data_IF_130148657951
#
_entry.id   IF_130148657951
#
_cell.length_a   1.000
_cell.length_b   1.000
_cell.length_c   1.000
_cell.angle_alpha   90.00
_cell.angle_beta   90.00
_cell.angle_gamma   90.00
#
_symmetry.space_group_name_H-M   'P 1'
#
loop_
_entity.id
_entity.type
_entity.pdbx_description
1 polymer ?
#
# COMPACT_ATOMS: atom_id res chain seq x y z
N UNK A 1 10.27 -24.44 -5.85
CA UNK A 1 9.30 -24.53 -5.11
C UNK A 1 8.31 -23.02 -5.19
N UNK A 2 7.20 -23.38 -6.04
CA UNK A 2 6.63 -22.02 -6.40
C UNK A 2 5.80 -21.19 -4.96
N UNK A 3 6.68 -19.71 -4.97
CA UNK A 3 6.05 -19.24 -3.79
C UNK A 3 4.71 -18.28 -4.53
N UNK A 4 4.16 -18.67 -4.50
CA UNK A 4 2.45 -17.77 -4.69
C UNK A 4 2.42 -17.37 -3.67
N UNK A 5 1.70 -15.94 -3.14
CA UNK A 5 1.85 -14.85 -2.19
C UNK A 5 1.24 -15.26 -1.51
N UNK A 6 0.83 -15.71 -0.26
CA UNK A 6 0.04 -16.27 0.76
C UNK A 6 -0.71 -15.31 1.69
N UNK A 7 -1.45 -15.14 2.57
CA UNK A 7 -1.96 -14.67 3.09
C UNK A 7 -1.10 -13.98 4.31
N UNK A 8 -0.09 -14.99 4.36
CA UNK A 8 0.79 -14.80 5.42
C UNK A 8 1.44 -13.42 4.84
N UNK A 9 2.20 -13.47 3.58
CA UNK A 9 3.09 -12.32 3.18
C UNK A 9 2.45 -11.12 3.70
N UNK A 10 1.12 -10.78 2.78
CA UNK A 10 0.66 -9.70 2.87
C UNK A 10 0.08 -9.38 4.46
N UNK A 11 0.11 -10.15 5.26
CA UNK A 11 -0.30 -9.96 6.82
C UNK A 11 1.51 -9.74 7.41
N UNK A 12 2.76 -10.12 7.02
CA UNK A 12 3.65 -9.92 7.61
C UNK A 12 4.07 -8.11 6.91
N UNK A 13 3.63 -8.10 5.80
CA UNK A 13 4.24 -6.63 5.27
C UNK A 13 2.71 -5.82 5.77
N UNK A 14 1.69 -6.00 6.48
CA UNK A 14 0.69 -5.14 7.25
C UNK A 14 1.29 -4.80 8.33
N UNK A 15 1.99 -6.00 9.38
CA UNK A 15 2.60 -5.72 10.37
C UNK A 15 3.79 -4.82 10.20
N UNK A 16 4.89 -4.69 8.92
CA UNK A 16 5.84 -3.82 8.84
C UNK A 16 5.75 -2.29 9.01
N UNK A 17 4.43 -1.95 8.05
CA UNK A 17 3.44 -0.91 8.39
C UNK A 17 3.27 -0.46 9.93
N UNK A 18 2.67 -1.25 10.74
CA UNK A 18 2.55 -1.10 11.53
C UNK A 18 3.59 -0.27 12.58
N UNK A 19 4.08 -1.68 12.96
CA UNK A 19 5.83 -0.59 13.16
C UNK A 19 6.46 0.35 12.69
N UNK A 20 5.88 0.86 11.32
CA UNK A 20 6.93 1.74 10.87
C UNK A 20 5.87 3.18 10.93
N UNK A 21 4.53 2.82 11.61
CA UNK A 21 3.63 3.80 11.79
C UNK A 21 3.85 3.78 13.21
N UNK A 22 4.21 3.40 14.08
CA UNK A 22 4.29 3.44 15.57
C UNK A 22 6.00 3.95 15.62
N UNK A 23 6.66 4.16 14.70
CA UNK A 23 7.65 4.57 14.78
C UNK A 23 8.63 2.92 15.72
N UNK A 24 8.38 2.37 15.63
CA UNK A 24 9.12 0.94 15.89
C UNK A 24 10.01 0.26 14.98
N UNK A 25 10.34 0.65 13.69
CA UNK A 25 11.74 0.58 12.70
C UNK A 25 11.54 2.04 12.21
N UNK A 26 12.91 2.21 11.49
CA UNK A 26 13.33 3.53 10.80
C UNK A 26 12.54 2.78 9.27
N UNK A 27 12.47 4.07 8.77
CA UNK A 27 12.58 3.46 6.89
C UNK A 27 13.07 2.94 6.23
N UNK A 28 14.81 2.50 6.62
CA UNK A 28 15.65 2.51 5.63
C UNK A 28 15.58 0.63 6.91
N UNK A 29 14.89 0.38 7.72
CA UNK A 29 15.00 -0.82 8.10
C UNK A 29 13.34 -1.29 7.45
N UNK A 30 12.45 -0.75 7.43
CA UNK A 30 11.70 -0.64 6.39
C UNK A 30 12.03 -1.35 5.09
N UNK A 31 12.74 -0.56 4.41
CA UNK A 31 12.88 -0.63 2.99
C UNK A 31 13.66 -2.22 2.57
N UNK A 32 14.64 -2.24 3.74
CA UNK A 32 15.54 -3.77 4.08
C UNK A 32 14.49 -5.08 4.61
N UNK A 33 13.37 -5.10 4.95
CA UNK A 33 12.59 -5.75 5.80
C UNK A 33 11.54 -6.00 3.99
N UNK A 34 11.06 -4.69 3.34
CA UNK A 34 10.23 -5.36 2.20
C UNK A 34 11.03 -5.72 1.13
N UNK A 35 12.51 -5.97 0.99
CA UNK A 35 13.54 -6.14 -0.36
C UNK A 35 13.73 -8.09 0.40
N UNK A 36 13.67 -7.78 1.50
CA UNK A 36 13.52 -9.25 2.24
C UNK A 36 12.11 -9.89 1.96
N UNK A 37 11.25 -9.80 2.13
CA UNK A 37 10.02 -9.93 2.43
C UNK A 37 9.76 -10.93 0.81
N UNK A 38 9.91 -9.86 -0.74
CA UNK A 38 9.70 -9.52 -1.95
C UNK A 38 10.65 -10.62 -2.18
N UNK A 39 12.20 -10.87 -1.84
CA UNK A 39 12.90 -11.78 -2.37
C UNK A 39 12.55 -13.10 -3.00
N UNK A 40 12.98 -13.02 -4.41
CA UNK A 40 12.52 -14.35 -5.25
C UNK A 40 10.98 -14.84 -5.88
N UNK A 41 9.85 -13.82 -5.40
CA UNK A 41 8.81 -13.51 -5.59
C UNK A 41 8.70 -13.03 -7.14
N UNK A 42 7.77 -13.98 -7.86
CA UNK A 42 8.06 -13.43 -9.48
C UNK A 42 6.80 -12.16 -9.96
N UNK A 43 7.55 -10.86 -11.02
CA UNK A 43 7.32 -10.10 -11.05
C UNK A 43 5.58 -10.55 -11.28
N UNK A 44 5.20 -11.06 -12.17
CA UNK A 44 3.68 -11.14 -12.40
C UNK A 44 3.10 -11.75 -12.01
N UNK A 45 3.27 -11.80 -10.16
CA UNK A 45 2.46 -11.66 -8.95
C UNK A 45 1.58 -10.34 -9.02
N UNK A 46 0.48 -10.54 -8.88
CA UNK A 46 -0.92 -9.18 -8.79
C UNK A 46 -0.40 -8.92 -7.25
N UNK A 47 0.17 -9.65 -6.57
CA UNK A 47 0.25 -9.54 -5.01
C UNK A 47 1.01 -8.54 -4.53
N UNK A 48 2.44 -9.46 -5.27
CA UNK A 48 3.76 -8.45 -5.28
C UNK A 48 3.72 -6.67 -5.85
N UNK A 49 3.14 -6.91 -7.08
CA UNK A 49 2.54 -5.53 -7.46
C UNK A 49 1.61 -4.96 -6.55
N UNK A 50 0.94 -4.97 -6.22
CA UNK A 50 0.08 -4.51 -4.93
C UNK A 50 1.09 -3.95 -4.09
N UNK A 51 1.60 -4.96 -2.96
CA UNK A 51 2.79 -4.68 -2.33
C UNK A 51 3.81 -3.44 -2.85
N UNK A 52 4.62 -3.89 -3.99
CA UNK A 52 5.40 -2.57 -4.50
C UNK A 52 4.26 -1.07 -4.79
N UNK A 53 3.35 -1.59 -4.88
CA UNK A 53 3.07 0.08 -5.49
C UNK A 53 2.33 0.48 -3.76
N UNK A 54 1.77 -0.10 -3.01
CA UNK A 54 1.75 0.12 -1.55
C UNK A 54 2.88 1.06 -0.73
N UNK A 55 4.32 -0.12 -1.24
CA UNK A 55 5.84 0.09 -0.56
C UNK A 55 5.76 1.43 -1.46
N UNK A 56 5.71 2.38 -2.75
CA UNK A 56 6.13 3.30 -3.51
C UNK A 56 5.80 4.49 -3.01
N UNK A 57 4.03 4.30 -2.27
CA UNK A 57 3.05 4.93 -1.96
C UNK A 57 3.69 5.69 -0.71
N UNK A 58 3.94 4.73 0.19
CA UNK A 58 4.94 4.64 1.57
C UNK A 58 6.11 5.55 1.50
N UNK A 59 6.92 5.30 0.83
CA UNK A 59 8.27 5.64 0.21
C UNK A 59 8.03 7.41 -0.07
N UNK A 60 6.97 7.28 -1.15
CA UNK A 60 7.07 8.79 -1.50
C UNK A 60 6.15 9.98 -0.40
N UNK A 61 5.66 9.41 0.64
CA UNK A 61 5.33 9.92 2.24
C UNK A 61 6.53 10.23 3.06
N UNK A 62 7.77 9.69 2.64
CA UNK A 62 8.70 10.54 3.18
C UNK A 62 9.49 11.52 2.47
N UNK A 63 9.81 12.18 3.52
CA UNK A 63 10.78 13.15 2.64
C UNK A 63 12.21 12.83 3.24
N UNK A 64 13.02 12.83 1.57
CA UNK A 64 14.50 12.15 2.00
C UNK A 64 15.27 13.44 3.03
N UNK A 65 14.77 14.43 3.21
CA UNK A 65 15.57 15.78 3.47
C UNK A 65 15.57 16.02 5.44
N UNK A 66 14.59 15.08 6.03
CA UNK A 66 13.96 14.96 7.37
C UNK A 66 14.92 13.83 8.07
N UNK A 67 15.71 14.14 8.71
CA UNK A 67 17.30 13.25 9.56
C UNK A 67 16.52 12.01 10.64
N UNK A 68 15.13 12.60 11.19
CA UNK A 68 15.17 12.20 12.35
C UNK A 68 13.44 12.08 12.26
N UNK A 69 13.25 10.78 12.82
CA UNK A 69 11.59 10.24 12.93
C UNK A 69 10.72 11.01 12.36
N UNK A 70 10.24 10.42 11.17
CA UNK A 70 8.99 11.02 10.47
C UNK A 70 7.69 11.11 11.26
N UNK A 71 7.57 12.50 11.33
CA UNK A 71 6.32 13.03 11.77
C UNK A 71 4.94 12.65 10.88
N UNK A 72 4.18 11.54 11.53
CA UNK A 72 3.12 10.81 10.95
C UNK A 72 2.09 11.82 11.00
N UNK A 73 1.40 12.89 10.53
CA UNK A 73 0.40 13.67 10.66
C UNK A 73 -0.85 12.28 10.33
N UNK A 74 -2.20 13.07 10.81
CA UNK A 74 -3.19 12.52 11.06
C UNK A 74 -3.57 11.61 9.14
N UNK A 75 -3.21 12.56 8.65
CA UNK A 75 -3.35 12.68 6.77
C UNK A 75 -2.87 10.57 6.38
N UNK A 76 -1.55 11.36 6.64
CA UNK A 76 -0.31 10.11 6.63
C UNK A 76 -0.87 8.56 7.28
N UNK A 77 -1.05 8.61 8.16
CA UNK A 77 -1.92 7.99 9.69
C UNK A 77 -3.00 7.28 9.28
N UNK A 78 -3.85 7.84 8.69
CA UNK A 78 -5.20 7.36 8.02
C UNK A 78 -5.12 6.52 6.71
N UNK A 79 -3.94 7.10 5.79
CA UNK A 79 -3.76 6.07 4.84
C UNK A 79 -2.77 4.99 5.30
N UNK A 80 -2.03 5.18 5.91
CA UNK A 80 -1.57 3.47 6.51
C UNK A 80 -2.40 2.85 6.91
N UNK A 81 -3.50 3.36 8.09
CA UNK A 81 -4.38 2.50 8.01
C UNK A 81 -5.10 1.71 7.16
N UNK A 82 -5.77 2.37 5.97
CA UNK A 82 -6.37 1.88 5.14
C UNK A 82 -5.83 0.87 4.47
N UNK A 83 -4.14 0.75 4.22
CA UNK A 83 -3.05 -0.11 3.85
C UNK A 83 -3.44 -1.28 4.42
N UNK A 84 -3.42 -1.15 5.73
CA UNK A 84 -2.97 -2.16 6.78
C UNK A 84 -4.44 -2.71 7.04
N UNK A 85 -5.91 -2.35 6.92
CA UNK A 85 -6.78 -2.56 6.74
C UNK A 85 -6.99 -3.72 4.83
N UNK A 86 -6.34 -2.95 4.00
CA UNK A 86 -6.67 -4.13 2.91
C UNK A 86 -5.93 -5.16 2.80
N UNK A 87 -4.82 -5.19 3.21
CA UNK A 87 -3.49 -6.37 3.30
C UNK A 87 -4.41 -7.36 4.34
N UNK A 88 -5.01 -6.51 5.55
CA UNK A 88 -5.69 -7.82 6.56
C UNK A 88 -6.79 -8.31 5.98
N UNK A 89 -7.40 -7.92 5.12
CA UNK A 89 -8.66 -8.05 4.95
C UNK A 89 -8.85 -9.44 4.00
N UNK A 90 -7.62 -9.62 3.56
CA UNK A 90 -7.31 -10.59 2.08
C UNK A 90 -7.94 -10.63 0.67
N UNK A 91 -8.92 -9.41 0.60
CA UNK A 91 -9.13 -9.23 -0.52
C UNK A 91 -8.13 -8.88 -1.83
N UNK A 92 -8.85 -9.55 -3.22
CA UNK A 92 -8.70 -9.30 -4.23
C UNK A 92 -7.89 -8.06 -4.41
N UNK A 93 -7.21 -7.66 -5.10
CA UNK A 93 -6.78 -6.08 -5.45
C UNK A 93 -7.89 -6.55 -7.01
N UNK A 94 -8.82 -5.30 -6.94
CA UNK A 94 -9.37 -4.91 -8.18
C UNK A 94 -8.98 -3.71 -8.93
N UNK A 95 -8.04 -2.83 -8.15
CA UNK A 95 -7.66 -1.82 -9.42
C UNK A 95 -6.39 -2.56 -10.76
N UNK A 96 -6.60 -1.79 -11.65
CA UNK A 96 -5.81 -2.66 -12.69
C UNK A 96 -4.20 -2.08 -12.32
N UNK A 97 -3.22 -3.44 -12.75
CA UNK A 97 -1.69 -2.96 -12.07
C UNK A 97 -1.54 -2.27 -13.60
N UNK A 98 -1.07 -1.02 -12.57
CA UNK A 98 -0.20 -0.10 -14.03
C UNK A 98 1.31 -0.39 -14.01
N UNK A 99 1.79 -0.90 -15.45
CA UNK A 99 2.81 -0.89 -15.60
C UNK A 99 4.27 0.30 -15.35
N UNK A 100 4.74 0.47 -14.17
CA UNK A 100 5.59 1.41 -13.80
C UNK A 100 6.46 2.23 -14.42
N UNK A 101 7.58 1.33 -15.09
CA UNK A 101 8.48 1.66 -15.89
C UNK A 101 8.18 2.61 -17.02
N UNK A 102 6.86 2.55 -17.86
CA UNK A 102 6.69 2.81 -19.15
C UNK A 102 5.91 4.42 -18.11
N UNK A 103 5.13 4.42 -17.61
CA UNK A 103 4.55 5.59 -16.96
C UNK A 103 5.17 6.91 -16.81
N UNK A 104 6.80 6.74 -16.20
CA UNK A 104 7.81 7.90 -16.02
C UNK A 104 8.61 8.20 -16.99
N UNK A 105 8.57 7.62 -18.02
CA UNK A 105 9.30 7.66 -19.41
C UNK A 105 8.08 8.98 -20.01
N UNK A 106 6.79 8.18 -20.02
CA UNK A 106 5.83 8.96 -20.85
C UNK A 106 5.40 10.22 -20.35
N UNK A 107 4.89 10.31 -18.87
CA UNK A 107 4.69 11.08 -18.25
C UNK A 107 6.22 12.62 -18.19
N UNK A 108 7.24 12.19 -18.06
CA UNK A 108 8.22 13.06 -18.34
C UNK A 108 8.42 14.00 -19.85
N UNK A 109 8.11 13.23 -20.76
CA UNK A 109 7.77 13.18 -22.24
C UNK A 109 6.70 14.15 -22.42
N UNK A 110 5.66 13.69 -21.61
CA UNK A 110 4.13 14.34 -21.97
C UNK A 110 4.03 15.75 -20.98
N UNK A 111 4.65 15.90 -20.12
CA UNK A 111 5.00 17.15 -19.06
C UNK A 111 3.90 16.99 -18.35
N UNK A 112 3.61 15.24 -17.58
CA UNK A 112 2.21 15.70 -16.66
C UNK A 112 1.43 15.43 -17.36
N UNK A 113 0.82 15.38 -18.55
CA UNK A 113 -0.29 15.00 -19.69
C UNK A 113 -0.86 14.13 -19.21
N UNK A 114 -0.06 13.02 -19.21
CA UNK A 114 -0.47 11.80 -19.46
C UNK A 114 -0.71 11.03 -18.05
N UNK A 115 -0.48 11.79 -16.99
CA UNK A 115 -0.88 11.78 -15.41
C UNK A 115 -2.12 11.69 -15.63
N UNK A 116 -2.79 13.01 -16.14
CA UNK A 116 -4.40 13.56 -16.00
C UNK A 116 -5.05 12.66 -16.54
N UNK A 117 -4.51 12.00 -17.87
CA UNK A 117 -5.54 11.27 -18.49
C UNK A 117 -5.44 9.84 -17.58
N UNK A 118 -4.30 9.51 -16.84
CA UNK A 118 -4.39 8.08 -15.82
C UNK A 118 -5.35 8.12 -15.09
N UNK A 119 -5.23 8.92 -14.29
CA UNK A 119 -5.85 10.11 -13.03
C UNK A 119 -7.36 9.55 -13.71
N UNK A 120 -8.07 10.16 -14.98
CA UNK A 120 -9.40 10.23 -15.40
C UNK A 120 -9.46 8.76 -16.22
N UNK A 121 -8.76 8.21 -16.15
CA UNK A 121 -8.85 6.84 -16.27
C UNK A 121 -9.41 5.61 -14.81
N UNK A 122 -8.70 6.02 -14.07
CA UNK A 122 -8.69 5.39 -12.55
C UNK A 122 -9.81 5.91 -12.27
N UNK A 123 -10.19 7.35 -11.87
CA UNK A 123 -11.26 7.35 -11.57
C UNK A 123 -12.71 7.03 -12.22
N UNK A 124 -12.21 5.70 -13.31
CA UNK A 124 -13.75 4.99 -14.03
C UNK A 124 -13.39 3.70 -13.50
N UNK A 125 -12.54 3.27 -12.32
CA UNK A 125 -12.65 1.83 -11.89
C UNK A 125 -12.86 1.76 -10.70
N UNK A 126 -12.80 3.13 -9.31
CA UNK A 126 -13.04 3.10 -8.21
C UNK A 126 -13.08 4.71 -7.22
N UNK A 127 -12.96 4.98 -6.25
CA UNK A 127 -12.77 6.04 -6.11
C UNK A 127 -11.19 6.02 -5.54
N UNK A 128 -9.90 6.86 -6.21
CA UNK A 128 -8.96 7.00 -5.63
C UNK A 128 -8.81 7.33 -4.56
N UNK A 129 -9.40 7.80 -3.69
CA UNK A 129 -9.61 8.51 -1.86
C UNK A 129 -9.41 7.10 -1.01
N UNK A 130 -9.81 5.69 -1.65
CA UNK A 130 -10.14 5.02 -1.21
C UNK A 130 -9.21 3.68 -1.94
N UNK A 131 -8.38 4.17 -2.38
CA UNK A 131 -7.77 3.23 -2.96
C UNK A 131 -6.77 2.49 -1.55
N UNK A 132 -6.46 1.27 -1.24
CA UNK A 132 -6.98 -0.05 -2.59
C UNK A 132 -8.41 -0.57 -2.71
N UNK A 133 -8.77 0.09 -1.67
CA UNK A 133 -10.48 -0.30 -2.28
C UNK A 133 -11.29 0.19 -3.27
N UNK A 134 -12.31 -0.58 -4.17
CA UNK A 134 -13.10 0.03 -4.94
C UNK A 134 -13.88 1.44 -4.24
N UNK A 135 -14.07 1.65 -2.87
CA UNK A 135 -15.36 2.12 -2.72
C UNK A 135 -14.58 2.83 -1.61
N UNK A 136 -15.37 3.86 -0.57
CA UNK A 136 -14.99 4.75 0.73
C UNK A 136 -15.80 3.55 1.78
N UNK A 137 -16.56 2.80 1.01
CA UNK A 137 -17.97 1.82 1.85
C UNK A 137 -17.59 0.95 2.40
N UNK A 138 -16.53 0.04 0.79
CA UNK A 138 -15.72 -1.11 1.30
C UNK A 138 -14.49 -1.06 2.36
N UNK A 139 -13.50 0.48 2.27
CA UNK A 139 -12.67 0.56 2.89
C UNK A 139 -13.52 0.97 4.69
N UNK A 140 -14.79 0.94 5.13
CA UNK A 140 -15.08 1.70 6.18
C UNK A 140 -15.80 0.09 6.52
N UNK A 141 -16.18 -0.38 5.56
CA UNK A 141 -17.23 -1.72 5.95
C UNK A 141 -15.66 -2.65 6.91
N UNK A 142 -14.41 -2.56 5.97
CA UNK A 142 -13.20 -3.40 6.02
C UNK A 142 -12.93 -3.02 8.26
N UNK A 143 -12.96 -1.67 7.74
CA UNK A 143 -12.35 -1.01 9.23
C UNK A 143 -13.20 -1.27 10.19
N UNK A 144 -14.22 -1.44 10.49
CA UNK A 144 -15.94 -1.77 11.14
C UNK A 144 -15.13 -3.07 11.73
N UNK A 145 -15.27 -3.57 10.81
CA UNK A 145 -14.96 -5.34 11.30
C UNK A 145 -14.10 -5.54 11.71
N UNK A 146 -12.75 -4.93 11.64
CA UNK A 146 -11.41 -4.60 12.16
C UNK A 146 -11.65 -4.32 13.89
N UNK A 147 -12.52 -3.66 13.73
CA UNK A 147 -12.68 -2.63 15.33
C UNK A 147 -13.41 -3.74 16.18
N UNK A 148 -14.31 -4.32 15.23
CA UNK A 148 -15.36 -5.58 16.13
C UNK A 148 -14.10 -6.40 16.94
N UNK A 149 -13.60 -6.85 15.83
CA UNK A 149 -12.31 -8.46 15.94
C UNK A 149 -11.66 -7.66 17.18
N UNK A 150 -10.87 -6.74 17.51
CA UNK A 150 -10.07 -5.83 17.93
C UNK A 150 -10.58 -6.20 19.56
N UNK A 151 -12.15 -5.81 19.77
CA UNK A 151 -12.63 -5.40 20.78
C UNK A 151 -13.39 -6.94 21.88
N UNK A 152 -13.83 -7.71 20.56
CA UNK A 152 -14.18 -8.94 20.91
C UNK A 152 -12.75 -9.80 21.45
N UNK A 153 -12.03 -9.58 20.95
CA UNK A 153 -10.42 -9.93 21.51
C UNK A 153 -9.80 -10.29 22.95
N UNK A 154 -10.36 -8.99 23.71
CA UNK A 154 -10.36 -8.16 25.03
C UNK A 154 -11.28 -8.90 26.29
N UNK A 155 -11.64 -10.04 26.24
CA UNK A 155 -13.01 -10.44 27.22
C UNK A 155 -11.80 -11.49 27.68
#
# INVERSE_FOLDING_TARGET
MRMVMTIATRLEFARQLDKLRNSDISIDEFEEEYFSLTKGMKKDDLDLLLIQDIFFQVWHLYDDFSDDYLQIDEEINSDINRYICFLASNKKCEWPILEGILTTFLTFFTFGYYNKIRRKQLKKFGDLNAWPFISIQEYQNCREKNCREKNEGKE
#
